data_IF_782161506426
#
_entry.id   IF_782161506426
#
_cell.length_a   1.000
_cell.length_b   1.000
_cell.length_c   1.000
_cell.angle_alpha   90.00
_cell.angle_beta   90.00
_cell.angle_gamma   90.00
#
_symmetry.space_group_name_H-M   'P 1'
#
loop_
_entity.id
_entity.type
_entity.pdbx_description
1 polymer ?
#
# COMPACT_ATOMS: atom_id res chain seq x y z
N UNK A 1 33.74 20.34 -10.84
CA UNK A 1 34.70 20.39 -11.83
C UNK A 1 35.11 19.06 -12.41
N UNK A 2 34.65 18.76 -13.60
CA UNK A 2 35.32 17.38 -14.07
C UNK A 2 34.72 16.26 -15.37
N UNK A 3 33.57 16.21 -14.87
CA UNK A 3 32.69 15.07 -16.19
C UNK A 3 32.69 15.44 -17.70
N UNK A 4 32.57 16.95 -17.82
CA UNK A 4 32.77 17.56 -19.49
C UNK A 4 33.91 16.93 -20.14
N UNK A 5 34.59 16.88 -19.42
CA UNK A 5 36.02 15.96 -20.83
C UNK A 5 36.55 14.80 -20.07
N UNK A 6 35.70 13.92 -19.34
CA UNK A 6 35.96 12.77 -18.87
C UNK A 6 34.94 11.46 -19.67
N UNK A 7 34.30 11.87 -20.19
CA UNK A 7 33.31 11.08 -20.88
C UNK A 7 34.02 10.86 -22.29
N UNK A 8 34.13 12.34 -22.79
CA UNK A 8 35.11 12.11 -24.46
C UNK A 8 36.24 11.42 -24.64
N UNK A 9 37.18 11.32 -23.14
CA UNK A 9 38.53 10.68 -23.15
C UNK A 9 38.01 9.50 -23.00
N UNK A 10 37.02 8.55 -22.67
CA UNK A 10 36.61 7.47 -22.32
C UNK A 10 36.54 6.73 -23.81
N UNK A 11 35.22 7.54 -24.55
CA UNK A 11 35.14 7.28 -25.69
C UNK A 11 36.19 7.21 -26.82
N UNK A 12 37.28 8.26 -26.46
CA UNK A 12 38.50 8.04 -27.62
C UNK A 12 39.18 6.88 -26.95
N UNK A 13 39.54 6.69 -25.87
CA UNK A 13 40.05 5.57 -25.70
C UNK A 13 39.68 4.26 -26.47
N UNK A 14 38.52 4.18 -25.93
CA UNK A 14 37.23 2.96 -26.32
C UNK A 14 37.53 2.92 -27.98
N UNK A 15 37.66 3.99 -29.52
CA UNK A 15 37.74 4.05 -30.39
C UNK A 15 38.70 3.69 -30.79
N UNK A 16 40.38 4.08 -30.02
CA UNK A 16 41.26 3.96 -30.37
C UNK A 16 41.90 2.20 -29.97
N UNK A 17 41.08 1.40 -29.29
CA UNK A 17 41.70 0.11 -28.90
C UNK A 17 40.33 -0.71 -29.89
N UNK A 18 39.20 -0.26 -30.24
CA UNK A 18 38.18 -1.16 -31.06
C UNK A 18 39.57 -1.16 -32.34
N UNK A 19 40.25 -0.50 -32.74
CA UNK A 19 40.82 -0.75 -33.85
C UNK A 19 42.11 -1.12 -33.91
N UNK A 20 42.38 -2.27 -32.31
CA UNK A 20 43.50 -2.82 -32.43
C UNK A 20 42.87 -4.40 -32.00
N UNK A 21 42.79 -5.63 -32.59
CA UNK A 21 42.17 -6.48 -32.16
C UNK A 21 42.21 -7.20 -30.64
N UNK A 22 41.54 -6.67 -29.93
CA UNK A 22 41.75 -6.91 -28.13
C UNK A 22 40.52 -8.22 -27.79
N UNK A 23 41.28 -9.29 -27.37
CA UNK A 23 40.42 -10.22 -27.13
C UNK A 23 39.82 -10.09 -25.70
N UNK A 24 38.74 -9.23 -25.11
CA UNK A 24 38.55 -9.30 -23.98
C UNK A 24 37.69 -7.97 -23.91
N UNK A 25 36.81 -7.50 -22.51
CA UNK A 25 36.26 -6.56 -22.85
C UNK A 25 37.25 -4.95 -22.67
N UNK A 26 36.73 -3.90 -23.50
CA UNK A 26 37.73 -2.58 -24.01
C UNK A 26 38.03 -2.51 -22.53
N UNK A 27 39.18 -2.06 -22.26
CA UNK A 27 39.95 -1.18 -20.93
C UNK A 27 39.34 0.09 -20.57
N UNK A 28 39.05 0.67 -21.51
CA UNK A 28 38.49 2.07 -21.26
C UNK A 28 37.16 1.46 -20.90
N UNK A 29 36.34 0.88 -20.95
CA UNK A 29 35.08 0.43 -20.95
C UNK A 29 34.87 -0.02 -19.39
N UNK A 30 36.19 -1.23 -19.00
CA UNK A 30 36.21 -1.57 -17.63
C UNK A 30 36.82 -0.52 -16.98
N UNK A 31 37.57 0.61 -17.32
CA UNK A 31 37.72 1.74 -16.12
C UNK A 31 36.68 2.29 -15.67
N UNK A 32 35.63 2.74 -16.82
CA UNK A 32 34.35 3.72 -16.70
C UNK A 32 33.68 2.83 -15.46
N UNK A 33 33.33 1.66 -15.39
CA UNK A 33 32.83 0.66 -14.62
C UNK A 33 33.03 0.78 -13.15
N UNK A 34 34.74 0.77 -12.93
CA UNK A 34 35.05 1.31 -11.94
C UNK A 34 35.15 2.13 -11.32
N UNK A 35 35.03 3.72 -12.04
CA UNK A 35 34.39 5.00 -11.30
C UNK A 35 33.33 5.42 -11.16
N UNK A 36 32.23 4.25 -12.33
CA UNK A 36 31.07 4.35 -11.62
C UNK A 36 30.82 3.64 -10.63
N UNK A 37 31.46 2.85 -9.93
CA UNK A 37 31.41 2.02 -8.92
C UNK A 37 30.53 0.75 -9.07
N UNK A 38 30.00 0.32 -10.35
CA UNK A 38 29.62 -0.42 -10.81
C UNK A 38 30.49 -1.65 -11.69
N UNK A 39 31.61 -1.89 -11.18
CA UNK A 39 33.03 -3.27 -12.08
C UNK A 39 32.30 -3.88 -12.02
N UNK A 40 31.41 -4.61 -10.68
CA UNK A 40 30.59 -5.92 -10.70
C UNK A 40 29.86 -5.94 -11.25
N UNK A 41 29.43 -5.57 -12.15
CA UNK A 41 28.13 -5.74 -13.57
C UNK A 41 28.91 -6.75 -14.37
N UNK A 42 30.42 -6.63 -14.22
CA UNK A 42 31.47 -7.57 -15.50
C UNK A 42 31.95 -8.83 -14.82
N UNK A 43 30.91 -9.29 -13.60
CA UNK A 43 31.60 -10.70 -12.95
C UNK A 43 29.74 -11.51 -12.90
N UNK A 44 30.03 -12.55 -12.87
CA UNK A 44 29.03 -13.21 -12.48
C UNK A 44 27.99 -13.07 -11.13
N UNK A 45 26.84 -12.09 -11.27
CA UNK A 45 26.27 -11.80 -10.44
C UNK A 45 25.15 -12.62 -9.68
N UNK A 46 25.58 -13.85 -10.05
CA UNK A 46 23.81 -14.77 -9.71
C UNK A 46 24.21 -15.49 -7.99
N UNK A 47 25.32 -15.63 -7.50
CA UNK A 47 25.95 -16.37 -6.52
C UNK A 47 25.78 -14.84 -5.27
N UNK A 48 26.25 -13.49 -5.70
CA UNK A 48 25.85 -12.69 -4.93
C UNK A 48 24.75 -12.22 -4.28
N UNK A 49 23.89 -12.17 -5.47
CA UNK A 49 22.14 -11.75 -4.88
C UNK A 49 21.63 -12.96 -4.69
N UNK A 50 21.97 -13.95 -4.58
CA UNK A 50 21.17 -14.96 -3.95
C UNK A 50 21.46 -14.87 -1.85
N UNK A 51 22.41 -14.92 -2.00
CA UNK A 51 23.23 -14.66 -0.68
C UNK A 51 23.43 -13.31 0.27
N UNK A 52 23.11 -12.38 -0.68
CA UNK A 52 22.69 -10.67 0.02
C UNK A 52 21.80 -10.76 0.83
N UNK A 53 21.72 -9.90 1.68
CA UNK A 53 20.47 -8.91 2.54
C UNK A 53 19.73 -8.35 1.65
N UNK A 54 18.19 -7.73 1.89
CA UNK A 54 17.32 -6.95 1.07
C UNK A 54 18.18 -5.88 1.67
N UNK A 55 18.97 -5.03 2.73
CA UNK A 55 19.52 -4.07 2.54
C UNK A 55 20.49 -3.85 1.77
N UNK A 56 21.86 -5.06 1.31
CA UNK A 56 22.54 -5.17 0.19
C UNK A 56 22.20 -4.73 -1.20
N UNK A 57 21.09 -5.67 -1.55
CA UNK A 57 20.44 -5.56 -2.80
C UNK A 57 19.63 -3.91 -2.92
N UNK A 58 19.34 -3.23 -2.27
CA UNK A 58 19.08 -1.99 -2.34
C UNK A 58 20.32 -1.61 -2.65
N UNK A 59 21.20 -1.39 -2.00
CA UNK A 59 22.25 -0.40 -1.96
C UNK A 59 23.05 -0.98 -3.29
N UNK A 60 23.33 -1.87 -3.93
CA UNK A 60 23.48 -2.26 -5.23
C UNK A 60 22.83 -1.27 -5.83
N UNK A 61 21.43 -1.78 -5.92
CA UNK A 61 20.60 -1.22 -7.25
C UNK A 61 20.50 0.41 -7.21
N UNK A 62 21.10 0.93 -6.10
CA UNK A 62 21.00 2.62 -5.60
C UNK A 62 22.51 3.05 -6.85
N UNK A 63 23.49 2.40 -6.64
CA UNK A 63 24.41 2.77 -7.61
C UNK A 63 24.31 2.01 -9.11
N UNK A 64 23.59 1.04 -9.04
CA UNK A 64 23.53 0.40 -10.50
C UNK A 64 22.38 1.77 -11.25
N UNK A 65 21.44 2.71 -10.37
CA UNK A 65 20.70 3.69 -11.23
C UNK A 65 21.82 4.47 -11.51
N UNK A 66 22.65 5.00 -10.39
CA UNK A 66 22.87 6.39 -10.67
C UNK A 66 24.10 6.25 -11.54
N UNK A 67 24.52 4.80 -11.73
CA UNK A 67 25.71 4.83 -13.02
C UNK A 67 25.00 4.78 -14.35
N UNK A 68 23.61 4.18 -14.61
CA UNK A 68 23.13 3.96 -15.55
C UNK A 68 22.49 5.09 -16.21
N UNK A 69 22.23 6.23 -15.06
CA UNK A 69 21.75 7.52 -15.49
C UNK A 69 22.90 8.12 -15.93
N UNK A 70 24.50 8.21 -15.06
CA UNK A 70 25.37 8.87 -16.19
C UNK A 70 25.01 8.76 -17.10
N UNK A 71 25.49 7.05 -18.06
CA UNK A 71 25.56 6.57 -19.14
C UNK A 71 24.66 6.84 -20.18
N UNK A 72 23.49 6.93 -19.66
CA UNK A 72 22.79 7.34 -20.31
C UNK A 72 22.35 9.47 -20.66
N UNK A 73 22.90 10.12 -20.22
CA UNK A 73 23.09 11.48 -19.66
C UNK A 73 24.29 11.84 -20.45
N UNK A 74 25.16 10.91 -20.93
CA UNK A 74 25.99 11.54 -21.33
C UNK A 74 25.91 10.96 -23.15
N UNK A 75 24.92 10.55 -23.40
CA UNK A 75 24.61 10.75 -24.93
C UNK A 75 24.13 12.20 -25.05
N UNK A 76 24.01 13.05 -24.72
CA UNK A 76 23.62 14.39 -25.00
C UNK A 76 24.81 15.48 -24.56
N UNK A 77 25.81 15.06 -24.29
CA UNK A 77 27.35 15.46 -24.36
C UNK A 77 28.29 15.18 -25.27
N UNK A 78 27.86 13.93 -25.77
CA UNK A 78 28.55 13.08 -26.85
C UNK A 78 28.35 13.91 -28.14
N UNK A 79 27.27 14.15 -28.20
CA UNK A 79 26.43 14.58 -29.16
C UNK A 79 26.33 16.19 -29.66
N UNK A 80 26.59 16.99 -28.63
CA UNK A 80 26.97 18.69 -28.27
C UNK A 80 28.64 18.44 -29.19
N UNK A 81 29.35 17.69 -29.01
CA UNK A 81 30.86 18.13 -29.54
C UNK A 81 31.23 17.35 -30.47
N UNK A 82 30.44 15.68 -30.80
CA UNK A 82 31.16 14.80 -31.46
C UNK A 82 30.58 15.18 -33.41
N UNK A 83 31.56 15.81 -34.28
CA UNK A 83 30.97 16.21 -35.81
C UNK A 83 31.44 14.77 -36.24
N UNK A 84 32.25 13.92 -36.47
CA UNK A 84 32.83 12.67 -37.36
C UNK A 84 33.52 11.60 -35.77
N UNK A 85 32.77 11.71 -34.82
CA UNK A 85 32.78 10.72 -33.83
C UNK A 85 32.26 10.14 -33.40
N UNK A 86 30.68 10.47 -33.63
CA UNK A 86 29.41 10.27 -33.38
C UNK A 86 28.91 8.41 -33.48
N UNK A 87 29.74 7.49 -34.20
CA UNK A 87 29.65 6.23 -34.41
C UNK A 87 30.22 5.15 -33.59
N UNK A 88 31.19 5.96 -33.26
CA UNK A 88 32.02 5.04 -31.51
C UNK A 88 31.73 5.67 -30.52
N UNK A 89 30.96 6.60 -29.97
CA UNK A 89 30.30 7.26 -29.19
C UNK A 89 29.10 6.22 -28.90
N UNK A 90 28.36 6.45 -30.00
CA UNK A 90 26.80 5.51 -30.25
C UNK A 90 27.29 4.12 -29.75
N UNK A 91 28.32 3.54 -30.27
CA UNK A 91 29.27 2.19 -30.08
C UNK A 91 29.56 1.75 -28.41
N UNK A 92 30.34 2.93 -27.97
CA UNK A 92 30.44 2.69 -26.21
C UNK A 92 29.24 2.74 -25.19
N UNK A 93 28.36 3.95 -25.45
CA UNK A 93 27.14 4.14 -25.10
C UNK A 93 26.45 2.62 -25.15
N UNK A 94 26.38 2.05 -26.17
CA UNK A 94 25.78 0.71 -26.65
C UNK A 94 26.05 -0.38 -25.57
N UNK A 95 27.61 -0.28 -25.82
CA UNK A 95 28.09 -1.58 -25.02
C UNK A 95 27.72 -1.52 -23.61
N UNK A 96 28.05 0.19 -23.20
CA UNK A 96 27.81 0.49 -21.70
C UNK A 96 26.68 0.22 -21.12
N UNK A 97 25.36 0.12 -21.60
CA UNK A 97 23.96 0.21 -21.80
C UNK A 97 23.88 -1.24 -21.47
N UNK A 98 23.93 -2.31 -22.74
CA UNK A 98 23.71 -3.55 -22.44
C UNK A 98 24.84 -4.24 -21.91
N UNK A 99 25.71 -3.91 -21.22
CA UNK A 99 26.24 -4.24 -19.97
C UNK A 99 25.72 -4.00 -18.06
N UNK A 100 25.23 -3.00 -18.47
CA UNK A 100 24.26 -2.74 -17.59
C UNK A 100 23.08 -3.56 -17.40
N UNK A 101 22.41 -3.86 -18.19
CA UNK A 101 21.35 -4.50 -18.29
C UNK A 101 21.32 -5.97 -18.04
N UNK A 102 22.78 -6.52 -17.81
CA UNK A 102 22.68 -8.06 -17.56
C UNK A 102 22.60 -8.05 -15.97
N UNK A 103 22.26 -6.64 -15.77
CA UNK A 103 21.83 -7.32 -14.15
C UNK A 103 20.62 -7.42 -13.48
N UNK A 104 19.84 -6.83 -14.68
CA UNK A 104 18.18 -7.25 -14.74
C UNK A 104 17.84 -8.93 -15.07
N UNK A 105 18.66 -9.38 -15.60
CA UNK A 105 18.66 -10.71 -15.75
C UNK A 105 18.99 -11.56 -14.80
N UNK A 106 19.98 -11.06 -14.03
CA UNK A 106 20.34 -11.55 -12.88
C UNK A 106 19.46 -11.35 -11.55
N UNK A 107 18.31 -9.91 -11.85
CA UNK A 107 17.26 -9.87 -11.02
C UNK A 107 16.18 -10.82 -11.15
N UNK A 108 15.87 -10.99 -12.21
CA UNK A 108 14.79 -12.06 -12.81
C UNK A 108 14.91 -13.38 -11.90
N UNK A 109 15.94 -13.72 -11.46
CA UNK A 109 16.28 -14.93 -10.94
C UNK A 109 17.09 -14.81 -9.51
N UNK A 110 16.72 -14.17 -8.70
CA UNK A 110 17.02 -13.85 -7.46
C UNK A 110 16.09 -13.09 -6.56
N UNK A 111 14.78 -12.24 -7.34
CA UNK A 111 13.39 -11.28 -6.63
C UNK A 111 12.78 -12.22 -5.50
N UNK A 112 12.36 -11.54 -4.76
CA UNK A 112 11.85 -12.18 -3.30
C UNK A 112 10.92 -10.86 -3.33
N UNK A 113 9.50 -11.21 -2.92
CA UNK A 113 8.38 -10.62 -2.76
C UNK A 113 8.67 -9.30 -1.76
N UNK A 114 9.72 -9.84 -0.76
CA UNK A 114 10.23 -8.18 0.08
C UNK A 114 10.93 -7.26 -1.05
N UNK A 115 11.22 -7.74 -1.91
CA UNK A 115 11.97 -6.61 -2.63
C UNK A 115 11.39 -5.89 -3.74
N UNK A 116 10.32 -5.81 -3.94
CA UNK A 116 9.33 -4.82 -4.60
C UNK A 116 9.62 -3.66 -5.08
N UNK A 117 9.71 -3.14 -4.33
CA UNK A 117 10.63 -0.95 -4.08
C UNK A 117 11.89 -1.49 -4.93
N UNK A 118 12.65 -2.41 -4.70
CA UNK A 118 13.90 -2.20 -5.62
C UNK A 118 13.82 -2.85 -6.70
N UNK A 119 12.76 -3.73 -7.59
CA UNK A 119 12.56 -3.95 -8.50
C UNK A 119 11.58 -3.02 -9.41
N UNK A 120 10.65 -1.97 -8.71
CA UNK A 120 10.33 -1.05 -8.85
C UNK A 120 11.06 0.17 -9.45
N UNK A 121 12.08 0.52 -8.63
CA UNK A 121 13.00 1.61 -8.37
C UNK A 121 14.37 1.52 -10.19
N UNK A 122 14.12 -0.58 -10.19
CA UNK A 122 15.20 -0.52 -11.13
C UNK A 122 14.09 -0.01 -12.73
N UNK A 123 12.62 -0.74 -12.70
CA UNK A 123 11.79 -0.39 -13.54
C UNK A 123 11.25 1.06 -14.24
N UNK A 124 11.02 2.00 -12.98
CA UNK A 124 11.48 3.41 -13.63
C UNK A 124 12.68 4.35 -14.00
N UNK A 125 13.87 3.54 -13.07
CA UNK A 125 14.62 4.05 -14.21
C UNK A 125 15.01 3.34 -15.54
N UNK A 126 14.48 2.42 -15.56
CA UNK A 126 14.99 1.91 -17.19
C UNK A 126 13.58 2.53 -17.93
N UNK A 127 12.65 2.68 -17.65
CA UNK A 127 11.43 3.53 -18.40
C UNK A 127 12.03 4.82 -18.42
N UNK A 128 12.65 5.59 -17.76
CA UNK A 128 12.99 6.95 -17.92
C UNK A 128 14.39 6.94 -18.68
N UNK A 129 14.69 6.27 -18.76
CA UNK A 129 16.25 5.79 -19.80
C UNK A 129 15.39 5.50 -21.37
N UNK A 130 14.90 4.67 -21.41
CA UNK A 130 14.06 4.33 -22.82
C UNK A 130 13.27 5.27 -23.43
N UNK A 131 12.42 6.40 -22.30
CA UNK A 131 12.09 7.35 -22.80
C UNK A 131 12.97 8.76 -23.17
N UNK A 132 14.22 8.95 -22.53
CA UNK A 132 15.16 10.27 -22.83
C UNK A 132 15.56 9.86 -24.38
N UNK A 133 16.00 8.17 -24.36
CA UNK A 133 16.69 7.82 -25.55
C UNK A 133 15.69 8.23 -27.04
N UNK A 134 14.40 7.75 -26.59
CA UNK A 134 13.25 7.42 -28.21
C UNK A 134 13.10 8.90 -27.81
N UNK A 135 12.78 9.84 -27.32
CA UNK A 135 12.28 11.47 -27.54
C UNK A 135 13.47 12.21 -28.06
N UNK A 136 14.59 12.03 -27.49
CA UNK A 136 16.10 13.23 -27.36
C UNK A 136 16.97 12.42 -28.05
N UNK A 137 17.52 11.58 -28.53
CA UNK A 137 18.64 10.96 -28.78
C UNK A 137 18.24 10.93 -30.40
N UNK A 138 19.31 11.00 -31.03
CA UNK A 138 19.33 10.52 -32.85
C UNK A 138 19.48 9.09 -33.14
N UNK A 139 18.50 8.93 -34.07
CA UNK A 139 18.19 7.67 -34.44
C UNK A 139 19.34 6.29 -34.52
N UNK A 140 20.53 6.66 -34.43
CA UNK A 140 21.76 5.84 -33.80
C UNK A 140 21.51 5.06 -32.61
N UNK A 141 20.44 5.52 -31.64
CA UNK A 141 20.25 5.48 -30.49
C UNK A 141 18.87 4.17 -30.23
N UNK A 142 18.29 4.22 -31.24
CA UNK A 142 17.51 3.48 -31.81
C UNK A 142 17.23 1.72 -30.91
N UNK A 143 18.49 1.68 -31.39
CA UNK A 143 18.96 -0.17 -31.04
C UNK A 143 18.48 -0.04 -28.83
N UNK A 144 19.22 0.60 -29.06
CA UNK A 144 19.59 1.09 -26.90
C UNK A 144 18.25 1.35 -26.42
N UNK A 145 17.41 2.00 -27.15
CA UNK A 145 16.01 2.01 -26.70
C UNK A 145 15.09 1.06 -26.67
N UNK A 146 15.22 0.22 -27.62
CA UNK A 146 14.65 -0.80 -28.10
C UNK A 146 15.21 -2.22 -27.33
N UNK A 147 16.13 -2.14 -26.87
CA UNK A 147 16.68 -2.72 -26.00
C UNK A 147 16.55 -2.54 -24.35
N UNK A 148 16.66 -1.30 -23.87
CA UNK A 148 15.97 -0.71 -22.85
C UNK A 148 14.25 -1.06 -22.43
N UNK A 149 13.57 -1.19 -23.39
CA UNK A 149 12.02 -1.22 -23.85
C UNK A 149 11.93 -2.70 -22.91
N UNK A 150 12.90 -3.25 -23.89
CA UNK A 150 12.52 -5.32 -23.42
C UNK A 150 12.54 -5.47 -22.33
N UNK A 151 14.07 -4.76 -21.50
CA UNK A 151 14.22 -4.36 -20.11
C UNK A 151 13.06 -4.32 -19.13
N UNK A 152 12.58 -3.06 -19.61
CA UNK A 152 11.57 -2.46 -18.76
C UNK A 152 10.07 -3.65 -18.58
N UNK A 153 10.17 -3.96 -19.68
CA UNK A 153 9.05 -5.06 -20.04
C UNK A 153 9.12 -6.88 -18.85
N UNK A 154 10.30 -6.79 -19.39
CA UNK A 154 10.97 -8.07 -18.00
C UNK A 154 10.51 -7.34 -16.93
N UNK A 155 11.28 -6.42 -16.76
CA UNK A 155 11.05 -5.73 -14.88
C UNK A 155 9.36 -5.69 -14.56
N UNK A 156 9.32 -5.62 -15.84
CA UNK A 156 7.60 -5.38 -15.17
C UNK A 156 6.64 -6.76 -15.30
N UNK A 157 7.29 -7.79 -15.85
CA UNK A 157 6.50 -9.17 -15.83
C UNK A 157 6.71 -9.82 -14.37
N UNK A 158 8.34 -9.26 -13.84
CA UNK A 158 8.69 -9.89 -12.63
C UNK A 158 7.72 -8.74 -11.37
N UNK A 159 7.23 -7.70 -11.34
CA UNK A 159 6.60 -6.74 -10.77
C UNK A 159 5.07 -7.32 -10.43
N UNK A 160 4.55 -8.10 -11.85
CA UNK A 160 3.51 -8.53 -11.80
C UNK A 160 3.29 -9.93 -11.36
N UNK A 161 4.77 -10.66 -11.08
CA UNK A 161 4.81 -12.33 -10.74
C UNK A 161 4.48 -12.09 -8.94
N UNK A 162 5.58 -10.85 -8.73
CA UNK A 162 5.53 -10.47 -7.37
C UNK A 162 4.31 -10.34 -6.74
N UNK A 163 3.59 -9.31 -7.49
CA UNK A 163 2.09 -9.17 -7.21
C UNK A 163 1.24 -10.28 -6.76
N UNK A 164 1.47 -11.40 -7.81
CA UNK A 164 0.54 -12.53 -7.93
C UNK A 164 0.92 -13.68 -6.57
N UNK A 165 2.45 -13.43 -6.49
CA UNK A 165 2.54 -14.42 -5.04
C UNK A 165 2.26 -13.67 -3.95
N UNK A 166 2.23 -12.45 -3.76
CA UNK A 166 2.14 -12.01 -2.83
C UNK A 166 1.02 -12.31 -2.44
N UNK A 167 -0.38 -11.92 -3.25
CA UNK A 167 -1.68 -12.11 -2.98
C UNK A 167 -1.94 -13.86 -3.08
N UNK A 168 -0.97 -15.13 -3.58
CA UNK A 168 -1.68 -16.36 -2.98
C UNK A 168 -0.88 -16.71 -1.72
N UNK A 169 -0.08 -16.22 -1.07
CA UNK A 169 0.22 -16.21 -0.22
C UNK A 169 -0.46 -15.47 0.64
N UNK A 170 -0.96 -14.47 1.12
CA UNK A 170 -1.58 -13.88 1.77
C UNK A 170 -3.38 -14.56 1.58
N UNK A 171 -3.35 -15.22 0.68
CA UNK A 171 -4.80 -16.16 0.33
C UNK A 171 -4.65 -17.69 1.26
N UNK A 172 -3.40 -17.86 1.04
CA UNK A 172 -3.13 -19.23 2.11
C UNK A 172 -2.71 -18.92 3.35
N UNK A 173 -2.54 -18.13 4.06
CA UNK A 173 -2.11 -17.84 5.18
C UNK A 173 -3.36 -18.15 6.26
N UNK A 174 -3.28 -19.17 7.25
CA UNK A 174 -4.18 -19.47 8.30
C UNK A 174 -4.17 -18.63 9.00
N UNK A 175 -3.33 -17.22 9.17
CA UNK A 175 -3.45 -16.54 10.49
C UNK A 175 -4.71 -15.79 10.05
N UNK A 176 -5.33 -16.09 8.81
CA UNK A 176 -7.14 -15.38 8.82
C UNK A 176 -7.91 -15.81 9.87
N UNK A 177 -7.83 -17.33 10.23
CA UNK A 177 -8.83 -17.79 11.18
C UNK A 177 -8.39 -17.60 13.03
N UNK A 178 -7.18 -17.11 12.88
CA UNK A 178 -6.91 -17.23 14.29
C UNK A 178 -6.90 -15.76 14.87
N UNK A 179 -6.54 -15.05 13.97
CA UNK A 179 -6.49 -13.48 14.05
C UNK A 179 -7.41 -12.78 14.22
N UNK A 180 -8.89 -13.12 12.88
CA UNK A 180 -9.72 -12.41 12.95
C UNK A 180 -10.49 -12.05 14.48
N UNK A 181 -10.71 -13.68 14.94
CA UNK A 181 -11.63 -13.49 16.06
C UNK A 181 -10.62 -13.17 17.05
N UNK A 182 -9.61 -13.27 17.06
CA UNK A 182 -8.80 -12.88 18.71
C UNK A 182 -8.15 -11.35 18.52
N UNK A 183 -8.20 -10.65 17.53
CA UNK A 183 -7.87 -9.77 17.36
C UNK A 183 -8.09 -8.37 17.61
N UNK A 184 -9.30 -9.08 18.14
CA UNK A 184 -10.77 -8.09 18.57
C UNK A 184 -10.97 -6.71 17.40
N UNK A 185 -11.31 -7.06 16.42
CA UNK A 185 -11.59 -6.56 14.89
C UNK A 185 -10.20 -5.45 14.19
N UNK A 186 -9.21 -5.71 14.47
CA UNK A 186 -7.63 -4.78 14.38
C UNK A 186 -7.59 -5.33 13.25
N UNK A 187 -7.11 -4.13 12.16
CA UNK A 187 -6.10 -3.92 11.35
C UNK A 187 -5.27 -5.47 10.83
N UNK A 188 -5.53 -6.65 10.06
CA UNK A 188 -4.58 -7.66 9.29
C UNK A 188 -3.04 -7.21 8.82
N UNK A 189 -2.56 -8.35 9.51
CA UNK A 189 -0.94 -8.12 9.03
C UNK A 189 -1.30 -7.96 7.73
N UNK A 190 -1.47 -8.70 6.65
CA UNK A 190 -1.71 -9.37 5.29
C UNK A 190 -2.66 -7.67 4.71
N UNK A 191 -3.22 -7.28 5.47
CA UNK A 191 -3.77 -5.74 4.87
C UNK A 191 -2.67 -4.82 5.18
N UNK A 192 -1.76 -4.56 5.81
CA UNK A 192 -0.79 -3.92 5.99
C UNK A 192 -0.02 -4.08 4.45
N UNK A 193 0.55 -5.32 4.97
CA UNK A 193 1.67 -5.76 4.03
C UNK A 193 1.34 -5.42 2.09
N UNK A 194 -0.37 -5.97 1.92
CA UNK A 194 -0.38 -5.79 0.71
C UNK A 194 -0.57 -4.16 0.48
N UNK A 195 -1.31 -3.35 1.37
CA UNK A 195 -1.14 -1.88 1.25
C UNK A 195 0.56 -1.29 1.26
N UNK A 196 1.09 -2.01 1.78
CA UNK A 196 2.68 -0.95 1.79
C UNK A 196 3.44 -1.53 0.39
N UNK A 197 2.88 -2.65 -0.45
CA UNK A 197 3.20 -2.57 -2.04
C UNK A 197 1.98 -1.54 -2.58
N UNK A 198 1.41 -1.53 -2.46
CA UNK A 198 0.23 -0.78 -2.96
C UNK A 198 0.85 0.80 -3.12
N UNK A 199 1.56 1.33 -1.76
CA UNK A 199 1.98 2.71 -1.18
C UNK A 199 3.70 2.58 -2.37
N UNK A 200 4.54 1.89 -2.50
CA UNK A 200 4.90 1.64 -2.98
C UNK A 200 5.25 1.61 -4.78
N UNK A 201 3.61 0.61 -4.95
CA UNK A 201 3.71 1.63 -6.49
C UNK A 201 3.05 2.57 -6.29
N UNK A 202 2.25 3.06 -5.94
CA UNK A 202 1.58 4.51 -6.26
C UNK A 202 2.97 5.43 -5.95
N UNK A 203 4.12 5.68 -5.33
CA UNK A 203 5.11 6.19 -5.24
C UNK A 203 5.80 5.51 -6.60
N UNK A 204 6.28 4.97 -7.07
CA UNK A 204 6.73 4.78 -8.37
C UNK A 204 5.69 5.60 -9.44
N UNK A 205 4.42 5.28 -9.52
CA UNK A 205 3.48 5.75 -10.47
C UNK A 205 3.57 7.37 -10.66
N UNK A 206 3.89 7.95 -9.40
CA UNK A 206 4.11 9.26 -9.16
C UNK A 206 5.47 9.69 -9.61
N UNK A 207 6.55 9.33 -9.32
CA UNK A 207 7.90 9.32 -9.56
C UNK A 207 7.57 9.17 -11.76
N UNK A 208 7.02 8.71 -12.01
CA UNK A 208 6.48 8.17 -13.58
C UNK A 208 5.67 9.20 -14.15
N UNK A 209 4.98 10.18 -13.28
CA UNK A 209 4.34 11.33 -14.02
C UNK A 209 4.85 12.03 -14.90
N UNK A 210 5.78 12.24 -15.20
CA UNK A 210 6.87 13.77 -15.87
C UNK A 210 7.73 13.02 -16.67
N UNK A 211 8.15 11.89 -16.60
CA UNK A 211 9.25 11.31 -17.58
C UNK A 211 8.84 9.94 -18.06
N UNK A 212 7.91 8.91 -18.13
CA UNK A 212 7.72 7.80 -18.49
C UNK A 212 6.75 8.17 -19.69
N UNK A 213 6.12 7.40 -20.38
CA UNK A 213 5.46 7.08 -21.10
C UNK A 213 4.08 6.37 -20.60
N UNK A 214 2.87 6.96 -21.28
CA UNK A 214 1.84 7.11 -20.66
C UNK A 214 1.13 5.92 -20.09
N UNK A 215 1.87 5.00 -20.77
CA UNK A 215 1.49 3.47 -20.88
C UNK A 215 1.73 3.08 -20.01
N UNK A 216 2.93 3.36 -19.17
CA UNK A 216 3.40 2.60 -18.38
C UNK A 216 3.13 2.71 -17.21
N UNK A 217 2.61 4.01 -17.06
CA UNK A 217 1.94 5.04 -15.93
C UNK A 217 0.40 4.22 -15.65
N UNK A 218 -0.30 4.21 -16.48
CA UNK A 218 -1.68 3.75 -16.53
C UNK A 218 -1.74 2.22 -16.45
N UNK A 219 -0.58 1.35 -17.05
CA UNK A 219 -0.18 -0.34 -16.82
C UNK A 219 -0.13 -0.17 -15.05
N UNK A 220 0.41 0.45 -14.33
CA UNK A 220 0.42 0.37 -12.70
C UNK A 220 -0.15 1.17 -12.44
N UNK A 221 -1.60 1.94 -12.46
CA UNK A 221 -2.42 2.60 -12.29
C UNK A 221 -3.48 1.31 -11.89
N UNK A 222 -3.45 0.63 -13.49
CA UNK A 222 -4.39 -1.00 -13.49
C UNK A 222 -3.96 -1.33 -11.82
N UNK A 223 -2.56 -2.08 -12.03
CA UNK A 223 -2.34 -2.99 -11.28
C UNK A 223 -2.38 -2.75 -9.26
N UNK A 224 -2.39 -1.14 -9.59
CA UNK A 224 -2.45 -0.66 -8.14
C UNK A 224 -4.06 -0.59 -8.01
N UNK A 225 -5.25 0.04 -9.02
CA UNK A 225 -6.87 -0.77 -8.88
C UNK A 225 -7.23 -2.48 -8.44
N UNK A 226 -6.53 -2.89 -9.28
CA UNK A 226 -6.94 -4.53 -9.52
C UNK A 226 -5.98 -5.12 -8.12
N UNK A 227 -4.93 -4.10 -7.07
CA UNK A 227 -4.28 -5.09 -5.94
C UNK A 227 -6.02 -4.42 -4.82
N UNK A 228 -5.96 -3.24 -4.53
CA UNK A 228 -7.16 -2.68 -4.00
C UNK A 228 -8.52 -3.42 -3.88
N UNK A 229 -8.92 -3.44 -4.97
CA UNK A 229 -9.91 -4.58 -5.47
C UNK A 229 -9.84 -6.31 -5.00
N UNK A 230 -8.84 -6.38 -5.33
CA UNK A 230 -8.57 -8.09 -4.82
C UNK A 230 -8.09 -8.27 -3.34
N UNK A 231 -7.73 -6.77 -2.21
CA UNK A 231 -7.87 -7.13 -1.08
C UNK A 231 -9.16 -6.93 -0.52
N UNK A 232 -10.07 -6.36 -1.29
CA UNK A 232 -11.60 -6.08 -1.05
C UNK A 232 -12.28 -7.10 -0.41
N UNK A 233 -11.83 -8.20 -1.86
CA UNK A 233 -12.88 -9.27 -2.00
C UNK A 233 -12.31 -10.47 -0.54
N UNK A 234 -10.92 -10.30 -0.61
CA UNK A 234 -10.07 -11.59 0.09
C UNK A 234 -10.28 -10.85 1.74
N UNK A 235 -10.60 -9.62 1.82
CA UNK A 235 -11.04 -9.20 3.15
C UNK A 235 -12.52 -9.58 3.46
N UNK A 236 -13.64 -9.77 2.50
CA UNK A 236 -14.83 -10.17 2.72
C UNK A 236 -14.91 -11.04 2.75
N UNK A 237 -13.98 -12.20 2.00
CA UNK A 237 -14.27 -13.54 2.32
C UNK A 237 -13.48 -14.51 3.47
N UNK A 238 -12.44 -14.04 3.75
CA UNK A 238 -11.39 -13.75 4.88
C UNK A 238 -12.56 -14.12 6.30
N UNK A 239 -13.24 -12.81 6.39
CA UNK A 239 -14.04 -12.17 7.33
C UNK A 239 -15.38 -13.41 7.67
N UNK A 240 -16.37 -14.06 7.01
CA UNK A 240 -16.75 -15.35 6.54
C UNK A 240 -16.23 -16.54 7.89
N UNK A 241 -15.32 -16.46 8.01
CA UNK A 241 -15.07 -17.25 9.09
C UNK A 241 -15.17 -16.88 10.96
N UNK A 242 -15.45 -15.46 10.97
CA UNK A 242 -15.87 -14.93 12.27
C UNK A 242 -17.43 -15.17 12.72
N UNK A 243 -17.53 -16.04 13.34
CA UNK A 243 -18.64 -16.06 13.93
C UNK A 243 -19.23 -14.75 14.42
N UNK A 244 -19.22 -14.90 15.09
CA UNK A 244 -19.64 -13.03 15.76
C UNK A 244 -19.67 -11.90 14.21
N UNK A 245 -20.85 -11.85 14.50
CA UNK A 245 -21.34 -11.10 13.32
C UNK A 245 -20.69 -9.37 13.51
N UNK A 246 -20.90 -9.21 14.57
CA UNK A 246 -20.56 -7.55 15.04
C UNK A 246 -19.05 -7.75 15.10
N UNK A 247 -18.25 -8.07 15.45
CA UNK A 247 -16.96 -8.45 15.56
C UNK A 247 -16.18 -8.43 13.88
N UNK A 248 -17.22 -9.00 12.82
CA UNK A 248 -17.18 -9.47 11.57
C UNK A 248 -16.90 -7.73 10.84
N UNK A 249 -18.07 -7.31 11.12
CA UNK A 249 -18.45 -5.51 10.50
C UNK A 249 -17.73 -5.04 11.38
N UNK A 250 -17.20 -5.41 12.53
CA UNK A 250 -16.15 -4.25 12.76
C UNK A 250 -14.78 -4.05 12.30
N UNK A 251 -13.86 -5.10 12.42
CA UNK A 251 -12.89 -5.85 11.09
C UNK A 251 -13.15 -5.11 9.93
N UNK A 252 -14.23 -5.45 9.42
CA UNK A 252 -14.41 -5.01 7.86
C UNK A 252 -14.41 -3.77 7.75
N UNK A 253 -14.89 -2.74 8.83
CA UNK A 253 -14.77 -1.44 8.85
C UNK A 253 -13.31 -0.92 8.87
N UNK A 254 -12.74 -1.52 10.18
CA UNK A 254 -11.51 -1.15 10.21
C UNK A 254 -10.12 -1.23 8.99
N UNK A 255 -10.40 -2.59 8.17
CA UNK A 255 -9.71 -2.80 7.43
C UNK A 255 -10.06 -1.83 6.03
N UNK A 256 -11.00 -1.24 5.71
CA UNK A 256 -11.65 -0.71 5.17
C UNK A 256 -11.37 0.73 5.04
N UNK A 257 -11.53 1.22 5.93
CA UNK A 257 -11.41 2.51 6.38
C UNK A 257 -9.28 2.78 6.73
N UNK A 258 -8.61 1.99 7.06
CA UNK A 258 -7.12 1.77 6.48
C UNK A 258 -7.00 1.48 5.27
N UNK A 259 -7.68 1.43 4.61
CA UNK A 259 -7.51 1.05 2.83
C UNK A 259 -7.40 2.24 2.98
N UNK A 260 -8.69 2.89 2.91
CA UNK A 260 -8.93 4.28 2.21
C UNK A 260 -8.26 5.47 2.62
N UNK A 261 -7.77 4.97 4.16
CA UNK A 261 -6.67 6.13 4.39
C UNK A 261 -5.72 6.63 3.90
N UNK A 262 -4.90 4.96 3.68
CA UNK A 262 -3.37 4.85 3.49
C UNK A 262 -3.73 5.52 1.81
N UNK A 263 -4.54 5.08 0.87
CA UNK A 263 -4.69 5.81 -0.18
C UNK A 263 -4.84 7.06 -0.56
N UNK A 264 -6.02 7.49 0.28
CA UNK A 264 -6.10 9.39 0.78
C UNK A 264 -4.46 9.83 0.82
N UNK A 265 -4.21 9.48 1.76
CA UNK A 265 -2.67 9.97 2.15
C UNK A 265 -1.46 10.06 1.18
N UNK A 266 -1.33 8.69 0.32
CA UNK A 266 -0.89 8.68 -0.69
C UNK A 266 -0.86 9.45 -1.95
N UNK A 267 -2.21 9.96 -2.25
CA UNK A 267 -2.82 10.35 -3.59
C UNK A 267 -2.82 11.88 -2.91
N UNK A 268 -2.28 12.55 -2.27
CA UNK A 268 -2.30 13.92 -1.67
C UNK A 268 -1.98 15.15 -2.62
N UNK A 269 -3.38 15.17 -3.64
CA UNK A 269 -2.94 16.68 -3.72
C UNK A 269 -4.03 17.39 -3.09
N UNK A 270 -3.31 18.02 -2.04
CA UNK A 270 -3.92 19.23 -1.34
C UNK A 270 -5.49 19.01 -1.40
N UNK A 271 -6.09 18.47 -0.47
CA UNK A 271 -6.89 18.84 0.65
C UNK A 271 -6.78 18.23 1.91
N UNK A 272 -6.53 18.59 2.98
CA UNK A 272 -5.90 17.80 4.20
C UNK A 272 -7.20 17.68 5.13
N UNK A 273 -8.17 18.45 5.44
CA UNK A 273 -8.98 18.93 6.67
C UNK A 273 -10.28 18.23 6.16
N UNK A 274 -10.96 18.08 4.97
CA UNK A 274 -12.50 17.61 4.03
C UNK A 274 -12.16 15.89 4.25
N UNK A 275 -11.32 15.01 3.80
CA UNK A 275 -11.88 13.48 4.10
C UNK A 275 -12.29 13.00 5.02
N UNK A 276 -11.92 13.55 6.50
CA UNK A 276 -11.97 12.67 7.75
C UNK A 276 -13.70 13.30 8.07
N UNK A 277 -14.55 14.21 7.14
CA UNK A 277 -15.54 14.95 7.04
C UNK A 277 -17.00 13.65 6.84
N UNK A 278 -16.85 13.00 6.53
CA UNK A 278 -17.55 11.90 5.78
C UNK A 278 -16.83 10.45 5.45
N UNK A 279 -17.47 9.76 6.29
CA UNK A 279 -17.04 8.05 6.13
C UNK A 279 -17.08 7.69 4.20
N UNK A 280 -16.50 7.27 4.37
CA UNK A 280 -16.16 6.21 2.51
C UNK A 280 -17.37 5.28 2.64
N UNK A 281 -18.12 5.54 1.33
CA UNK A 281 -19.58 4.94 1.13
C UNK A 281 -20.01 3.08 2.05
N UNK A 282 -18.27 2.72 1.23
CA UNK A 282 -18.19 1.11 1.86
C UNK A 282 -18.20 1.10 3.28
N UNK A 283 -17.06 2.22 3.81
CA UNK A 283 -16.64 2.23 5.16
C UNK A 283 -18.67 2.49 6.10
N UNK A 284 -18.93 3.29 5.61
CA UNK A 284 -20.69 3.30 6.15
C UNK A 284 -21.53 2.36 6.08
N UNK A 285 -21.26 1.53 5.20
CA UNK A 285 -22.22 0.12 5.09
C UNK A 285 -21.87 -0.29 6.05
N UNK A 286 -20.67 -0.76 6.29
CA UNK A 286 -19.66 -1.76 7.61
C UNK A 286 -20.39 -1.38 8.88
N UNK A 287 -20.54 -0.10 9.40
CA UNK A 287 -20.65 1.16 9.75
C UNK A 287 -21.99 0.51 10.73
N UNK A 288 -22.71 0.99 9.77
CA UNK A 288 -24.40 0.90 9.86
C UNK A 288 -24.70 -0.96 10.03
N UNK A 289 -23.83 -1.85 9.17
CA UNK A 289 -24.21 -2.95 9.83
C UNK A 289 -23.97 -3.22 10.93
N UNK A 290 -22.65 -3.46 11.42
CA UNK A 290 -21.94 -3.52 12.63
C UNK A 290 -23.07 -2.94 14.03
N UNK A 291 -23.58 -1.33 13.50
CA UNK A 291 -24.88 -0.86 14.58
C UNK A 291 -25.29 -1.75 15.10
N UNK A 292 -26.21 -2.02 13.55
CA UNK A 292 -27.85 -2.67 13.82
C UNK A 292 -27.88 -4.25 14.31
N UNK A 293 -26.32 -4.92 13.76
CA UNK A 293 -26.16 -6.05 14.54
C UNK A 293 -25.54 -5.91 16.06
N UNK A 294 -24.95 -5.50 16.56
CA UNK A 294 -24.37 -4.67 17.63
C UNK A 294 -25.41 -4.51 19.11
N UNK A 295 -25.75 -3.26 18.33
CA UNK A 295 -26.78 -2.29 19.44
C UNK A 295 -28.42 -2.57 18.47
N UNK A 296 -28.79 -3.18 17.81
CA UNK A 296 -30.62 -3.18 17.45
C UNK A 296 -30.85 -4.12 18.38
N UNK A 297 -30.26 -5.15 19.07
CA UNK A 297 -30.97 -5.87 20.02
C UNK A 297 -31.32 -5.25 21.69
N UNK A 298 -29.93 -4.69 22.00
CA UNK A 298 -29.90 -3.93 22.78
C UNK A 298 -31.14 -2.58 23.21
N UNK A 299 -31.59 -1.82 21.86
CA UNK A 299 -32.65 -1.27 21.68
C UNK A 299 -34.20 -2.05 21.28
N UNK A 300 -33.94 -3.34 21.16
CA UNK A 300 -35.13 -3.93 21.03
C UNK A 300 -35.96 -4.04 22.13
N UNK A 301 -35.13 -4.15 23.36
CA UNK A 301 -35.75 -4.36 24.45
C UNK A 301 -36.41 -2.94 25.56
N UNK A 302 -36.32 -1.92 24.40
CA UNK A 302 -37.33 -0.94 25.41
C UNK A 302 -38.52 -1.04 23.97
N UNK A 303 -39.49 -1.50 24.82
CA UNK A 303 -40.71 -1.43 23.92
C UNK A 303 -41.33 -0.01 23.16
N UNK A 304 -41.69 -0.11 21.65
CA UNK A 304 -42.25 0.95 21.31
C UNK A 304 -43.69 1.53 21.58
N UNK A 305 -44.79 0.67 22.32
CA UNK A 305 -45.89 0.65 22.06
C UNK A 305 -46.41 1.42 23.46
N UNK A 306 -47.32 1.84 23.60
CA UNK A 306 -48.13 2.50 24.79
C UNK A 306 -49.41 1.39 25.04
N UNK A 307 -48.92 0.20 26.20
CA UNK A 307 -50.12 -0.77 26.52
C UNK A 307 -50.86 0.18 27.90
N UNK A 308 -52.00 -0.83 28.08
CA UNK A 308 -53.00 0.04 28.96
C UNK A 308 -52.12 0.62 30.56
N UNK A 309 -52.47 1.26 31.40
CA UNK A 309 -51.61 1.72 32.56
C UNK A 309 -51.58 0.96 33.71
N UNK A 310 -52.14 -0.25 33.89
CA UNK A 310 -51.72 -1.46 34.91
C UNK A 310 -50.41 -2.33 34.33
N UNK A 311 -50.52 -2.67 32.98
CA UNK A 311 -49.80 -3.53 32.07
C UNK A 311 -48.66 -2.69 32.19
N UNK A 312 -48.80 -1.99 32.19
CA UNK A 312 -47.53 -0.75 31.58
C UNK A 312 -46.30 -0.71 32.51
N UNK A 313 -46.45 -0.68 34.32
CA UNK A 313 -45.16 -0.72 34.93
C UNK A 313 -44.84 -2.28 35.12
N UNK A 314 -45.48 -3.17 35.07
CA UNK A 314 -45.31 -4.68 34.91
C UNK A 314 -43.62 -4.60 33.97
N UNK A 315 -44.57 -4.35 32.81
CA UNK A 315 -43.87 -4.31 31.45
C UNK A 315 -42.76 -4.08 31.42
N UNK A 316 -42.92 -3.01 31.98
CA UNK A 316 -41.60 -1.56 31.50
C UNK A 316 -40.72 -1.77 32.79
N UNK A 317 -40.93 -2.34 33.82
CA UNK A 317 -39.78 -2.73 34.97
C UNK A 317 -39.49 -3.96 34.13
N UNK A 318 -39.53 -4.97 33.42
CA UNK A 318 -39.18 -6.06 32.93
C UNK A 318 -38.22 -5.59 32.03
N UNK A 319 -38.86 -4.74 30.83
CA UNK A 319 -38.02 -4.17 29.85
C UNK A 319 -36.96 -3.27 30.22
N UNK A 320 -36.82 -2.30 31.40
CA UNK A 320 -35.74 -2.13 31.81
C UNK A 320 -34.64 -2.99 32.21
N UNK A 321 -35.28 -3.83 32.86
CA UNK A 321 -33.89 -4.93 33.85
C UNK A 321 -33.39 -5.96 31.89
N UNK A 322 -34.19 -5.90 31.07
CA UNK A 322 -33.55 -6.10 30.07
C UNK A 322 -32.62 -5.77 29.06
N UNK A 323 -32.88 -4.08 29.03
CA UNK A 323 -32.29 -3.27 28.27
C UNK A 323 -30.69 -3.02 29.05
N UNK A 324 -31.21 -2.85 30.46
CA UNK A 324 -29.28 -2.98 31.38
C UNK A 324 -28.60 -4.37 31.00
N UNK A 325 -29.65 -5.26 31.16
CA UNK A 325 -28.06 -6.88 30.96
C UNK A 325 -28.08 -6.74 29.21
N UNK A 326 -28.64 -6.46 28.47
CA UNK A 326 -28.10 -6.78 27.18
C UNK A 326 -27.54 -5.79 26.95
N UNK A 327 -27.45 -4.45 27.23
CA UNK A 327 -26.68 -2.98 27.48
C UNK A 327 -25.07 -3.53 27.99
N UNK A 328 -24.75 -4.18 29.00
CA UNK A 328 -24.00 -4.41 29.41
C UNK A 328 -23.26 -5.37 29.21
N UNK A 329 -24.09 -6.71 28.71
CA UNK A 329 -23.07 -7.68 28.12
C UNK A 329 -22.21 -7.23 26.60
N UNK A 330 -23.27 -6.23 26.56
CA UNK A 330 -22.85 -5.73 24.88
C UNK A 330 -21.41 -5.21 24.72
N UNK A 331 -21.36 -3.97 26.08
CA UNK A 331 -19.96 -3.21 26.33
C UNK A 331 -19.15 -4.12 27.41
N UNK A 332 -19.42 -5.03 27.66
CA UNK A 332 -18.13 -5.80 28.17
C UNK A 332 -17.87 -6.99 27.46
N UNK A 333 -18.35 -7.06 26.43
CA UNK A 333 -18.45 -7.92 25.52
C UNK A 333 -16.99 -6.78 23.98
N UNK A 334 -17.28 -5.68 23.89
CA UNK A 334 -16.63 -4.82 23.48
C UNK A 334 -15.76 -3.49 23.74
N UNK A 335 -15.87 -3.58 24.80
CA UNK A 335 -14.66 -2.81 25.85
C UNK A 335 -12.90 -2.80 24.94
N UNK A 336 -12.94 -3.96 24.97
CA UNK A 336 -11.61 -4.05 25.06
C UNK A 336 -11.23 -4.81 23.21
N UNK A 337 -12.19 -4.47 22.35
CA UNK A 337 -11.98 -4.58 20.70
C UNK A 337 -11.36 -3.53 20.42
N UNK A 338 -10.70 -3.47 19.18
CA UNK A 338 -9.88 -2.75 19.02
C UNK A 338 -10.62 -1.85 17.16
N UNK A 339 -10.19 -0.33 17.97
CA UNK A 339 -10.11 0.17 16.46
C UNK A 339 -9.18 1.09 16.80
N UNK A 340 -8.12 0.79 15.57
CA UNK A 340 -6.76 1.29 15.55
C UNK A 340 -6.57 2.52 15.08
N UNK A 341 -7.96 3.39 14.67
CA UNK A 341 -7.90 4.51 14.34
C UNK A 341 -8.42 5.53 15.18
N UNK A 342 -8.15 6.72 15.56
CA UNK A 342 -8.73 7.61 16.65
C UNK A 342 -9.78 8.47 16.15
N UNK A 343 -9.63 8.72 15.10
CA UNK A 343 -11.30 9.26 14.60
C UNK A 343 -12.06 8.49 13.67
N UNK A 344 -12.09 7.28 13.32
CA UNK A 344 -13.05 6.27 13.12
C UNK A 344 -13.61 6.12 14.58
N UNK A 345 -12.85 5.65 15.54
CA UNK A 345 -13.17 5.45 17.46
C UNK A 345 -13.73 6.56 17.68
N UNK A 346 -13.31 7.79 17.42
CA UNK A 346 -14.24 8.71 18.07
C UNK A 346 -15.86 8.70 17.32
N UNK A 347 -16.08 8.57 16.07
CA UNK A 347 -17.41 8.23 15.38
C UNK A 347 -17.88 7.06 15.77
N UNK A 348 -17.76 6.13 15.52
CA UNK A 348 -18.11 4.84 16.41
C UNK A 348 -18.38 5.14 17.90
N UNK A 349 -17.98 5.88 18.59
CA UNK A 349 -18.45 6.10 20.12
C UNK A 349 -19.27 6.99 19.98
N UNK A 350 -19.01 8.36 19.21
CA UNK A 350 -20.31 9.24 19.17
C UNK A 350 -21.49 8.84 18.61
N UNK A 351 -21.63 7.77 17.51
CA UNK A 351 -22.87 7.59 16.79
C UNK A 351 -23.60 6.32 17.95
N UNK A 352 -22.75 5.34 18.31
CA UNK A 352 -23.43 4.75 19.60
C UNK A 352 -24.00 5.11 20.49
N UNK A 353 -23.14 6.14 21.12
CA UNK A 353 -23.74 7.36 22.09
C UNK A 353 -24.69 7.71 21.67
N UNK A 354 -24.95 8.54 20.31
CA UNK A 354 -26.22 8.89 20.30
C UNK A 354 -27.18 8.28 19.80
N UNK A 355 -26.83 6.82 19.33
CA UNK A 355 -28.09 6.05 18.69
C UNK A 355 -28.84 5.55 20.52
N UNK A 356 -27.72 5.06 21.53
CA UNK A 356 -28.16 4.28 22.15
C UNK A 356 -29.05 5.34 23.69
N UNK A 357 -28.41 6.42 23.86
CA UNK A 357 -28.64 7.24 24.56
C UNK A 357 -30.46 8.23 24.10
N UNK A 358 -30.24 8.61 22.95
CA UNK A 358 -31.47 9.03 22.34
C UNK A 358 -32.50 8.01 22.44
N UNK A 359 -32.47 6.67 22.33
CA UNK A 359 -33.33 5.70 22.70
C UNK A 359 -34.07 5.46 24.00
N UNK A 360 -33.12 5.46 25.03
CA UNK A 360 -33.08 5.04 25.77
C UNK A 360 -33.59 6.24 26.80
N UNK A 361 -33.09 7.31 26.66
CA UNK A 361 -33.85 8.96 27.01
C UNK A 361 -35.34 8.83 26.84
N UNK A 362 -35.85 8.65 25.27
CA UNK A 362 -37.33 8.66 24.64
C UNK A 362 -38.04 7.74 25.50
N UNK A 363 -37.56 7.15 25.77
CA UNK A 363 -38.18 5.63 26.80
C UNK A 363 -38.30 5.93 28.19
N UNK A 364 -37.60 6.62 28.96
CA UNK A 364 -37.53 7.15 30.43
C UNK A 364 -38.32 8.41 30.29
N UNK A 365 -38.90 9.46 29.25
CA UNK A 365 -39.42 10.37 29.06
C UNK A 365 -40.72 9.84 28.93
N UNK A 366 -41.18 8.73 28.44
CA UNK A 366 -42.29 8.50 28.11
C UNK A 366 -42.79 7.38 29.57
N UNK A 367 -41.96 7.21 30.03
CA UNK A 367 -42.40 6.75 31.94
C UNK A 367 -41.71 6.85 32.88
N UNK A 368 -42.27 8.16 33.32
CA UNK A 368 -41.32 8.63 34.70
C UNK A 368 -41.63 8.24 35.73
N UNK A 369 -42.51 6.99 35.62
CA UNK A 369 -42.25 5.59 36.78
C UNK A 369 -41.57 5.01 37.09
N UNK A 370 -40.09 5.10 36.07
CA UNK A 370 -39.33 4.43 36.21
C UNK A 370 -38.40 4.96 36.57
N UNK A 371 -37.88 6.54 36.64
CA UNK A 371 -37.11 7.57 37.91
C UNK A 371 -36.86 6.65 38.89
N UNK A 372 -38.00 6.25 39.60
CA UNK A 372 -37.32 6.49 40.94
C UNK A 372 -36.69 4.52 41.15
N UNK A 373 -36.59 4.07 39.72
CA UNK A 373 -35.66 2.63 39.75
C UNK A 373 -34.04 2.98 38.87
N UNK A 374 -33.71 3.97 38.23
CA UNK A 374 -33.02 4.38 37.24
C UNK A 374 -32.01 5.18 38.91
N UNK A 375 -32.73 6.26 39.66
CA UNK A 375 -32.16 6.66 40.47
C UNK A 375 -31.37 5.81 41.70
N UNK A 376 -31.99 4.46 41.57
CA UNK A 376 -31.20 3.55 43.02
C UNK A 376 -30.21 2.47 42.13
N UNK A 377 -30.16 2.07 40.85
CA UNK A 377 -29.38 1.62 39.73
C UNK A 377 -28.18 2.43 39.06
N UNK A 378 -27.19 1.56 38.65
CA UNK A 378 -25.72 1.85 37.69
C UNK A 378 -26.67 2.68 36.65
N UNK A 379 -27.58 2.81 36.50
CA UNK A 379 -28.59 2.86 34.73
C UNK A 379 -28.68 4.38 34.23
N UNK A 380 -28.08 5.68 34.95
CA UNK A 380 -28.05 6.96 34.47
C UNK A 380 -27.85 7.16 33.68
N UNK A 381 -28.56 7.89 32.88
CA UNK A 381 -27.90 8.36 31.31
C UNK A 381 -26.52 8.80 30.91
N UNK A 382 -25.86 9.60 31.87
CA UNK A 382 -24.42 9.70 32.21
C UNK A 382 -23.62 8.58 32.43
N UNK A 383 -23.91 7.58 33.53
CA UNK A 383 -23.31 6.71 33.53
C UNK A 383 -22.88 5.82 32.67
N UNK A 384 -24.02 5.87 31.48
CA UNK A 384 -24.59 4.80 30.22
C UNK A 384 -23.17 5.50 29.40
N UNK A 385 -23.34 6.61 29.14
CA UNK A 385 -22.55 7.56 28.19
C UNK A 385 -21.31 7.71 28.42
N UNK A 386 -20.62 7.38 30.01
CA UNK A 386 -18.96 7.25 30.45
C UNK A 386 -18.69 5.92 30.08
N UNK A 387 -19.77 5.11 29.80
CA UNK A 387 -19.03 3.64 29.48
C UNK A 387 -18.83 3.46 28.20
N UNK A 388 -20.16 4.05 27.26
CA UNK A 388 -19.74 4.43 26.08
C UNK A 388 -18.56 5.05 25.50
N UNK A 389 -18.02 5.82 25.91
CA UNK A 389 -16.99 6.73 26.05
C UNK A 389 -16.08 5.73 26.16
N UNK A 390 -15.58 4.67 26.86
CA UNK A 390 -14.74 3.49 26.63
C UNK A 390 -14.79 2.81 25.78
N UNK A 391 -15.39 2.36 24.93
CA UNK A 391 -15.59 1.48 24.15
C UNK A 391 -14.61 1.12 23.24
N UNK A 392 -13.92 0.33 22.78
CA UNK A 392 -12.85 0.03 21.81
C UNK A 392 -11.15 0.62 22.43
N UNK A 393 -11.04 0.17 23.69
CA UNK A 393 -9.86 0.85 25.12
C UNK A 393 -8.73 -0.26 24.67
N UNK A 394 -9.24 -1.33 24.06
CA UNK A 394 -8.25 -2.55 23.95
C UNK A 394 -7.19 -2.86 23.02
#
# INVERSE_FOLDING_TARGET
MGSEGYTQRMVQAFDSVSLTESFGLDPALRNWFVELDVDWVLKPLQFQLQSGSGYWLQEVVERWIRALIIIVASIDEELVTAGSGAPAAAQFVTTSVSTMLIFVDAIVQVHRKENLQVVLDMFICVCHASHMISSEAPSIFNEIGATLEREGNKLWEIILNMMKEVRTLAEEDDSWAIEIPRGGGEVHRNTRFIMDCVVSMMNARTSMKHSAPTDNTENLGGLIDGTIDYLKGLLFTKSESCSDQSLRYLFLLNNSYFVADVVFESSRSFIPDLWHLTLPPECKKYMDSYLDVSWGHVLSCIPKSRFPRLIRCWINTSSLAKFESAFHKMYQAQKFWKVPDPQLRGVLRKTITKRVISGYGDYLEEHPELEKYVGRQRSSLEVLKEMLGELFEG
#
